data_IF_079016585494
#
_entry.id   IF_079016585494
#
_cell.length_a   1.000
_cell.length_b   1.000
_cell.length_c   1.000
_cell.angle_alpha   90.00
_cell.angle_beta   90.00
_cell.angle_gamma   90.00
#
_symmetry.space_group_name_H-M   'P 1'
#
loop_
_entity.id
_entity.type
_entity.pdbx_description
1 polymer ?
#
# COMPACT_ATOMS: atom_id res chain seq x y z
N UNK A 1 14.68 3.01 -10.21
CA UNK A 1 14.67 3.20 -12.15
C UNK A 1 13.98 4.25 -12.86
N UNK A 2 13.42 4.23 -14.32
CA UNK A 2 12.55 4.46 -14.97
C UNK A 2 13.02 6.45 -15.48
N UNK A 3 13.54 6.76 -13.92
CA UNK A 3 14.16 8.32 -14.30
C UNK A 3 15.05 8.15 -13.69
N UNK A 4 15.75 7.41 -13.37
CA UNK A 4 17.42 7.16 -12.93
C UNK A 4 17.34 7.98 -11.67
N UNK A 5 16.91 7.98 -11.16
CA UNK A 5 16.76 9.31 -9.77
C UNK A 5 16.62 8.52 -8.19
N UNK A 6 17.49 8.50 -7.45
CA UNK A 6 17.18 8.14 -5.94
C UNK A 6 16.14 9.11 -5.21
N UNK A 7 14.95 8.47 -4.37
CA UNK A 7 14.87 9.64 -3.11
C UNK A 7 15.16 9.23 -1.84
N UNK A 8 15.49 10.04 -1.43
CA UNK A 8 15.93 9.50 -0.07
C UNK A 8 15.10 10.29 1.09
N UNK A 9 14.61 9.75 1.80
CA UNK A 9 13.45 10.17 2.98
C UNK A 9 14.37 10.35 4.33
N UNK A 10 15.61 10.59 4.97
CA UNK A 10 16.30 9.62 6.06
C UNK A 10 16.58 11.07 6.85
N UNK A 11 15.46 12.80 6.59
CA UNK A 11 15.60 13.54 7.51
C UNK A 11 14.97 13.36 8.72
N UNK A 12 13.71 12.08 8.64
CA UNK A 12 12.95 12.31 9.72
C UNK A 12 13.71 12.15 11.14
N UNK A 13 13.18 12.72 11.98
CA UNK A 13 13.75 12.23 13.74
C UNK A 13 13.09 10.96 14.11
N UNK A 14 11.59 10.63 14.11
CA UNK A 14 10.90 9.84 14.34
C UNK A 14 11.21 9.23 13.19
N UNK A 15 11.23 7.80 13.27
CA UNK A 15 11.27 7.34 11.50
C UNK A 15 9.63 6.39 12.04
N UNK A 16 9.15 6.51 11.07
CA UNK A 16 7.48 5.44 10.99
C UNK A 16 8.26 4.21 10.89
N UNK A 17 7.40 3.39 11.76
CA UNK A 17 7.04 1.91 11.28
C UNK A 17 6.58 1.50 10.09
N UNK A 18 7.16 0.74 9.10
CA UNK A 18 6.94 0.43 8.19
C UNK A 18 7.12 -0.97 7.36
N UNK A 19 6.04 -1.82 6.93
CA UNK A 19 6.04 -2.83 6.50
C UNK A 19 5.24 -3.03 5.25
N UNK A 20 4.85 -3.96 4.41
CA UNK A 20 4.66 -4.36 3.24
C UNK A 20 3.72 -5.61 3.59
N UNK A 21 2.34 -5.85 3.16
CA UNK A 21 1.41 -6.57 3.42
C UNK A 21 1.29 -7.02 1.79
N UNK A 22 1.08 -8.81 1.93
CA UNK A 22 0.94 -9.26 0.18
C UNK A 22 0.04 -10.22 0.42
N UNK A 23 -0.88 -10.96 -0.91
CA UNK A 23 -1.24 -11.61 -0.50
C UNK A 23 -0.49 -12.63 -0.62
N UNK A 24 -0.68 -14.12 -0.17
CA UNK A 24 0.03 -14.99 0.14
C UNK A 24 0.70 -15.69 -1.26
N UNK A 25 -0.20 -15.86 -2.45
CA UNK A 25 0.11 -16.22 -3.44
C UNK A 25 1.23 -15.12 -4.19
N UNK A 26 1.50 -13.88 -4.01
CA UNK A 26 2.58 -12.72 -4.80
C UNK A 26 4.04 -13.30 -3.88
N UNK A 27 4.90 -13.33 -5.07
CA UNK A 27 5.98 -13.60 -4.48
C UNK A 27 7.24 -12.66 -3.51
N UNK A 28 7.56 -13.16 -2.56
CA UNK A 28 9.03 -12.45 -1.71
C UNK A 28 9.10 -11.07 -2.12
N UNK A 29 9.62 -11.08 -3.39
CA UNK A 29 10.45 -9.96 -3.67
C UNK A 29 9.51 -8.83 -3.99
N UNK A 30 8.19 -8.52 -3.16
CA UNK A 30 7.01 -7.77 -3.69
C UNK A 30 7.38 -7.45 -1.82
N UNK A 31 7.88 -7.58 -1.04
CA UNK A 31 7.82 -7.05 0.53
C UNK A 31 9.26 -6.11 0.58
N UNK A 32 9.98 -6.34 -0.46
CA UNK A 32 11.13 -5.16 -1.00
C UNK A 32 10.40 -3.81 -1.55
N UNK A 33 10.31 -2.96 -0.72
CA UNK A 33 9.45 -1.26 -1.38
C UNK A 33 10.44 -0.55 -2.55
N UNK A 34 11.44 -0.75 -2.87
CA UNK A 34 12.24 -0.52 -3.67
C UNK A 34 11.63 -1.03 -4.71
N UNK A 35 11.60 -2.78 -4.78
CA UNK A 35 11.20 -3.36 -6.12
C UNK A 35 9.23 -3.61 -6.37
N UNK A 36 8.85 -3.29 -5.26
CA UNK A 36 7.48 -2.99 -5.63
C UNK A 36 7.20 -1.87 -6.14
N UNK A 37 7.26 -0.80 -6.14
CA UNK A 37 7.12 0.71 -6.71
C UNK A 37 7.95 1.04 -7.61
N UNK A 38 9.34 0.41 -7.76
CA UNK A 38 10.02 0.30 -9.30
C UNK A 38 9.20 -0.77 -10.35
N UNK A 39 8.86 -1.09 -9.97
CA UNK A 39 7.80 -2.67 -10.67
C UNK A 39 6.25 -2.01 -11.05
N UNK A 40 5.42 -1.48 -10.04
CA UNK A 40 4.26 -0.58 -10.25
C UNK A 40 4.21 0.24 -11.30
N UNK A 41 5.36 1.26 -11.23
CA UNK A 41 6.15 2.42 -11.62
C UNK A 41 5.90 2.11 -13.53
N UNK A 42 6.73 1.15 -13.83
CA UNK A 42 7.11 0.62 -15.15
C UNK A 42 6.29 -0.05 -15.72
N UNK A 43 5.04 -0.51 -14.89
CA UNK A 43 4.02 -1.11 -15.84
C UNK A 43 2.73 0.35 -16.00
N UNK A 44 2.80 1.41 -15.33
CA UNK A 44 2.23 2.55 -15.89
C UNK A 44 2.47 3.27 -17.29
N UNK A 45 2.40 2.98 -18.60
CA UNK A 45 2.48 3.74 -19.64
C UNK A 45 2.11 4.85 -19.82
N UNK A 46 0.93 4.87 -19.45
CA UNK A 46 0.42 7.21 -19.37
C UNK A 46 0.69 7.98 -18.70
N UNK A 47 1.05 8.76 -18.98
CA UNK A 47 1.62 9.76 -17.79
C UNK A 47 0.64 10.19 -17.07
N UNK A 48 -0.91 10.43 -17.16
CA UNK A 48 -2.15 10.41 -16.51
C UNK A 48 -2.15 8.72 -15.55
N UNK A 49 -1.50 8.07 -15.81
CA UNK A 49 -1.57 6.30 -14.86
C UNK A 49 -1.69 6.86 -13.34
N UNK A 50 -2.68 6.32 -12.92
CA UNK A 50 -2.89 6.38 -11.37
C UNK A 50 -2.25 5.33 -10.59
N UNK A 51 -0.90 5.44 -10.23
CA UNK A 51 0.02 4.61 -9.59
C UNK A 51 -0.51 3.50 -8.46
N UNK A 52 -0.64 4.14 -7.53
CA UNK A 52 -1.12 3.71 -6.24
C UNK A 52 -2.77 4.43 -6.01
N UNK A 53 -3.34 3.94 -4.64
CA UNK A 53 -4.43 4.61 -4.05
C UNK A 53 -3.96 4.60 -2.41
N UNK A 54 -3.95 5.78 -1.72
CA UNK A 54 -3.08 6.32 -0.62
C UNK A 54 -4.70 6.17 0.16
N UNK A 55 -4.72 6.08 0.99
CA UNK A 55 -5.64 5.79 2.61
C UNK A 55 -4.72 6.56 3.66
N UNK A 56 -5.51 7.60 4.56
CA UNK A 56 -4.73 7.89 5.36
C UNK A 56 -6.04 7.46 6.70
N UNK A 57 -5.89 6.90 7.94
CA UNK A 57 -6.12 6.71 8.92
C UNK A 57 -5.70 6.97 10.04
N UNK A 58 -6.58 7.66 11.24
CA UNK A 58 -6.00 7.95 12.09
C UNK A 58 -6.00 6.80 13.11
N UNK A 59 -5.26 6.94 13.93
CA UNK A 59 -5.41 6.07 15.37
C UNK A 59 -5.85 6.30 16.38
N UNK A 60 -6.30 5.61 17.60
CA UNK A 60 -6.69 5.99 19.03
C UNK A 60 -5.56 6.07 19.53
N UNK A 61 -5.44 7.09 20.26
CA UNK A 61 -3.95 7.25 21.47
C UNK A 61 -4.48 6.41 22.77
N UNK A 62 -5.50 6.52 23.06
CA UNK A 62 -5.66 5.09 24.22
C UNK A 62 -4.81 4.03 23.56
N UNK A 63 -5.23 2.97 22.77
CA UNK A 63 -3.82 2.27 21.91
C UNK A 63 -2.54 2.00 22.24
N UNK A 64 -1.81 1.00 22.99
CA UNK A 64 -0.48 1.18 22.92
C UNK A 64 0.22 1.16 20.77
N UNK A 65 1.09 0.84 21.23
CA UNK A 65 1.64 1.24 19.87
C UNK A 65 1.36 0.05 19.38
N UNK A 66 1.88 -1.49 19.85
CA UNK A 66 1.54 -3.09 19.24
C UNK A 66 0.08 -3.14 18.98
N UNK A 67 -0.41 -2.37 19.83
CA UNK A 67 -2.38 -2.38 19.57
C UNK A 67 -2.71 -1.78 18.28
N UNK A 68 -2.28 -0.69 18.31
CA UNK A 68 -2.29 0.18 16.87
C UNK A 68 -1.45 -0.68 15.52
N UNK A 69 -0.65 -1.39 15.78
CA UNK A 69 0.30 -1.91 14.56
C UNK A 69 -1.10 -2.80 14.06
N UNK A 70 -1.62 -4.10 15.30
CA UNK A 70 -2.10 -5.03 15.19
C UNK A 70 -3.39 -4.57 14.34
N UNK A 71 -4.44 -3.10 14.85
CA UNK A 71 -4.92 -2.78 14.20
C UNK A 71 -5.06 -2.80 12.55
N UNK A 72 -4.41 -1.48 12.47
CA UNK A 72 -3.76 -1.60 11.43
C UNK A 72 -3.50 -3.00 10.45
N UNK A 73 -2.68 -3.76 10.76
CA UNK A 73 -2.19 -5.19 10.08
C UNK A 73 -3.61 -5.72 9.59
N UNK A 74 -4.55 -5.84 10.45
CA UNK A 74 -5.94 -7.00 10.44
C UNK A 74 -6.41 -5.93 9.57
N UNK A 75 -7.16 -4.64 9.59
CA UNK A 75 -7.83 -3.95 8.62
C UNK A 75 -7.21 -3.88 7.37
N UNK A 76 -5.92 -4.13 7.14
CA UNK A 76 -4.94 -4.13 5.88
C UNK A 76 -5.28 -5.19 5.06
N UNK A 77 -4.87 -6.41 5.55
CA UNK A 77 -5.17 -7.72 5.57
C UNK A 77 -6.80 -8.04 4.95
N UNK A 78 -7.81 -7.62 5.80
CA UNK A 78 -8.96 -8.37 5.64
C UNK A 78 -9.55 -7.39 4.90
N UNK A 79 -9.22 -6.36 4.38
CA UNK A 79 -10.29 -5.64 3.28
C UNK A 79 -9.67 -5.31 1.99
N UNK A 80 -8.08 -5.55 2.22
CA UNK A 80 -7.49 -5.03 0.64
C UNK A 80 -6.54 -6.45 0.25
N UNK A 81 -5.40 -6.91 1.40
CA UNK A 81 -4.71 -8.00 0.95
C UNK A 81 -5.66 -9.10 0.56
N UNK A 82 -6.92 -9.54 1.45
CA UNK A 82 -7.81 -10.29 1.19
C UNK A 82 -8.41 -10.01 -0.48
N UNK A 83 -8.46 -9.37 -1.02
CA UNK A 83 -8.90 -8.84 -2.37
C UNK A 83 -7.69 -8.77 -3.15
N UNK A 84 -6.70 -8.86 -2.54
CA UNK A 84 -5.69 -9.62 -4.14
C UNK A 84 -4.30 -8.33 -3.96
N UNK A 85 -4.94 -7.18 -3.32
CA UNK A 85 -4.07 -5.57 -3.52
C UNK A 85 -2.40 -5.92 -2.96
N UNK A 86 -1.42 -5.58 -3.34
CA UNK A 86 -0.43 -5.17 -1.86
C UNK A 86 -0.39 -3.64 -1.75
N UNK A 87 -0.20 -3.95 0.04
CA UNK A 87 -0.55 -2.76 0.84
C UNK A 87 0.72 -2.32 1.39
N UNK A 88 1.52 -1.33 1.05
CA UNK A 88 2.67 -0.12 1.94
C UNK A 88 2.33 0.59 3.00
N UNK A 89 2.49 0.47 4.48
CA UNK A 89 2.35 0.94 5.62
C UNK A 89 3.27 1.21 6.39
N UNK A 90 2.93 2.59 6.45
CA UNK A 90 3.70 3.32 7.28
C UNK A 90 3.02 4.13 8.53
N UNK A 91 3.43 3.68 9.75
CA UNK A 91 2.54 4.20 11.00
C UNK A 91 3.31 5.09 11.49
N UNK A 92 2.54 6.54 11.44
CA UNK A 92 3.81 7.72 12.22
C UNK A 92 3.05 7.94 13.21
N UNK A 93 4.00 8.20 14.60
CA UNK A 93 3.79 8.24 15.68
C UNK A 93 4.99 9.58 15.76
N UNK A 94 5.17 10.61 15.11
CA UNK A 94 6.02 11.83 15.65
C UNK A 94 5.27 12.79 16.14
N UNK A 95 3.84 12.76 16.12
CA UNK A 95 2.86 13.47 17.17
C UNK A 95 2.10 12.45 18.09
N UNK A 96 2.91 12.79 19.13
CA UNK A 96 1.94 11.47 20.41
C UNK A 96 0.36 12.12 20.30
N UNK A 97 -0.63 13.23 20.02
CA UNK A 97 -1.76 13.04 19.98
C UNK A 97 -1.97 13.44 18.96
N UNK A 98 -1.51 13.03 17.91
CA UNK A 98 -1.97 12.24 16.05
C UNK A 98 -1.00 11.02 15.60
N UNK A 99 -1.48 9.95 16.33
CA UNK A 99 -0.86 8.68 15.45
C UNK A 99 -1.46 8.65 14.28
N UNK A 100 -1.11 8.11 13.55
CA UNK A 100 -1.52 7.56 11.85
C UNK A 100 -1.20 7.02 11.07
N UNK A 101 -1.68 6.34 10.60
CA UNK A 101 -1.26 5.37 9.11
C UNK A 101 -1.45 5.56 7.60
N UNK A 102 -0.16 5.77 6.65
CA UNK A 102 -0.25 6.14 5.40
C UNK A 102 -0.52 4.47 4.93
N UNK A 103 -1.39 4.06 3.96
CA UNK A 103 -2.06 3.01 3.10
C UNK A 103 -1.20 3.02 1.77
N UNK A 104 -0.68 2.72 1.64
CA UNK A 104 -0.26 2.93 -0.21
C UNK A 104 -0.49 1.30 -1.02
N UNK A 105 -1.80 1.20 -1.80
CA UNK A 105 -2.32 0.16 -2.03
C UNK A 105 -2.10 -0.01 -3.81
N UNK A 106 -1.37 -1.19 -4.53
CA UNK A 106 -1.88 -1.31 -5.51
C UNK A 106 -2.65 -1.06 -6.45
N UNK A 107 -2.69 -0.75 -7.90
CA UNK A 107 -3.53 -0.28 -8.49
C UNK A 107 -3.97 -1.35 -9.26
N UNK A 108 -2.89 -2.46 -9.64
CA UNK A 108 -3.05 -3.50 -10.65
C UNK A 108 -2.47 -5.05 -9.30
N UNK A 109 -2.67 -5.97 -9.94
CA UNK A 109 -2.81 -7.23 -9.06
C UNK A 109 -1.63 -7.54 -10.05
N UNK A 110 -0.96 -8.54 -9.10
CA UNK A 110 0.34 -9.34 -9.22
C UNK A 110 0.08 -11.04 -9.12
N UNK A 111 0.81 -11.86 -10.11
CA UNK A 111 -0.05 -12.84 -9.86
C UNK A 111 1.25 -13.97 -9.21
N UNK A 112 0.65 -15.24 -9.48
CA UNK A 112 2.00 -15.77 -8.35
C UNK A 112 3.60 -15.99 -9.05
N UNK A 113 3.43 -15.59 -10.23
CA UNK A 113 4.83 -15.48 -10.95
C UNK A 113 5.84 -14.63 -10.60
N UNK A 114 4.84 -13.62 -10.08
CA UNK A 114 5.40 -11.82 -10.28
C UNK A 114 4.77 -10.94 -11.25
N UNK A 115 4.36 -11.83 -12.05
CA UNK A 115 3.90 -10.74 -13.37
C UNK A 115 2.75 -9.71 -13.03
N UNK A 116 3.04 -8.50 -13.43
CA UNK A 116 1.84 -7.38 -12.99
C UNK A 116 0.68 -7.63 -14.15
N UNK A 117 -0.59 -7.67 -13.61
CA UNK A 117 -1.10 -7.61 -14.57
C UNK A 117 -2.27 -6.52 -14.76
N UNK A 118 -2.97 -6.52 -16.23
CA UNK A 118 -3.81 -5.38 -16.28
C UNK A 118 -4.92 -5.18 -15.59
N UNK A 119 -5.28 -3.57 -15.22
CA UNK A 119 -5.78 -3.41 -14.33
C UNK A 119 -7.33 -3.78 -14.88
N UNK A 120 -8.26 -4.25 -13.44
CA UNK A 120 -9.63 -4.49 -13.92
C UNK A 120 -10.22 -3.28 -14.70
N UNK A 121 -11.06 -3.49 -15.67
CA UNK A 121 -12.27 -2.78 -16.15
C UNK A 121 -12.99 -2.50 -15.11
N UNK A 122 -13.78 -1.11 -14.68
CA UNK A 122 -14.32 -1.37 -13.71
C UNK A 122 -15.74 -1.54 -14.29
N UNK A 123 -16.67 -2.55 -13.31
CA UNK A 123 -17.98 -3.00 -14.05
C UNK A 123 -18.56 -2.35 -12.83
N UNK A 124 -19.64 -1.55 -13.83
CA UNK A 124 -20.92 -0.62 -12.31
C UNK A 124 -21.67 -1.93 -11.79
N UNK A 125 -21.90 -2.03 -10.59
CA UNK A 125 -23.02 -2.66 -10.19
C UNK A 125 -23.67 -1.63 -10.27
N UNK A 126 -24.74 -1.98 -11.25
CA UNK A 126 -26.09 -0.87 -11.04
C UNK A 126 -27.29 -1.43 -10.46
N UNK A 127 -28.49 -0.79 -9.79
CA UNK A 127 -29.35 -1.10 -9.04
C UNK A 127 -30.55 -1.35 -9.43
N UNK A 128 -31.28 -1.67 -9.30
CA UNK A 128 -32.69 -2.03 -9.96
C UNK A 128 -33.29 -1.24 -11.27
N UNK A 129 -32.67 0.29 -10.88
CA UNK A 129 -32.97 0.73 -11.64
C UNK A 129 -31.98 1.48 -12.97
N UNK A 130 -30.96 0.71 -13.18
CA UNK A 130 -29.79 0.21 -14.13
C UNK A 130 -28.76 1.53 -13.66
#
# INVERSE_FOLDING_TARGET
ELYEKTNLYNHRTVKPEAFILKPDYVPNEYLDRQTLWNKMELSEKQPNARLCRELNVALPIELNNSDQRMLIEDFVKDNFVSEGMIADVAIHRDDENNPHAHIMLTMREVDSEGNILNKRKRIPKLDENG
#
